data_IF_355738717544
#
_entry.id   IF_355738717544
#
_cell.length_a   1.000
_cell.length_b   1.000
_cell.length_c   1.000
_cell.angle_alpha   90.00
_cell.angle_beta   90.00
_cell.angle_gamma   90.00
#
_symmetry.space_group_name_H-M   'P 1'
#
loop_
_entity.id
_entity.type
_entity.pdbx_description
1 polymer ?
#
# COMPACT_ATOMS: atom_id res chain seq x y z
N UNK A 1 33.57 -6.94 -23.69
CA UNK A 1 32.54 -7.28 -23.76
C UNK A 1 31.59 -7.47 -22.52
N UNK A 2 30.98 -5.84 -21.96
CA UNK A 2 29.94 -5.79 -21.09
C UNK A 2 29.07 -7.19 -21.09
N UNK A 3 28.90 -7.87 -20.16
CA UNK A 3 27.68 -8.61 -19.71
C UNK A 3 26.51 -7.91 -19.76
N UNK A 4 25.90 -8.01 -21.01
CA UNK A 4 24.17 -7.73 -20.73
C UNK A 4 23.24 -8.16 -19.58
N UNK A 5 23.00 -7.40 -18.71
CA UNK A 5 22.38 -8.23 -17.62
C UNK A 5 21.07 -7.97 -17.69
N UNK A 6 20.45 -9.03 -18.07
CA UNK A 6 18.69 -9.25 -18.08
C UNK A 6 18.44 -8.93 -17.05
N UNK A 7 17.53 -8.01 -16.61
CA UNK A 7 16.84 -7.65 -15.41
C UNK A 7 15.38 -8.75 -15.72
N UNK A 8 14.95 -9.65 -14.87
CA UNK A 8 14.02 -10.25 -14.54
C UNK A 8 12.59 -9.41 -15.07
N UNK A 9 11.52 -9.42 -15.97
CA UNK A 9 10.75 -8.70 -15.91
C UNK A 9 9.76 -9.39 -14.54
N UNK A 10 8.53 -8.24 -14.54
CA UNK A 10 7.89 -8.57 -13.43
C UNK A 10 7.16 -10.09 -13.34
N UNK A 11 6.76 -10.28 -14.93
CA UNK A 11 6.28 -12.03 -14.64
C UNK A 11 7.34 -13.30 -14.44
N UNK A 12 8.53 -12.73 -14.84
CA UNK A 12 9.35 -14.06 -14.58
C UNK A 12 10.04 -14.05 -13.51
N UNK A 13 9.82 -13.23 -12.17
CA UNK A 13 10.38 -13.65 -10.70
C UNK A 13 9.02 -13.20 -9.61
N UNK A 14 8.79 -14.31 -9.16
CA UNK A 14 7.76 -14.58 -7.79
C UNK A 14 7.94 -13.23 -6.95
N UNK A 15 8.89 -13.37 -6.48
CA UNK A 15 8.80 -11.75 -5.64
C UNK A 15 8.46 -10.58 -6.28
N UNK A 16 8.64 -10.33 -7.39
CA UNK A 16 8.26 -9.16 -8.10
C UNK A 16 6.89 -9.15 -8.83
N UNK A 17 6.56 -10.25 -8.64
CA UNK A 17 5.05 -10.42 -9.35
C UNK A 17 4.13 -10.57 -7.64
N UNK A 18 4.68 -10.87 -6.86
CA UNK A 18 4.52 -10.71 -5.55
C UNK A 18 4.29 -9.01 -5.19
N UNK A 19 5.21 -8.42 -5.56
CA UNK A 19 5.51 -6.87 -5.49
C UNK A 19 4.44 -6.05 -5.72
N UNK A 20 4.14 -6.30 -7.19
CA UNK A 20 3.36 -5.79 -8.16
C UNK A 20 1.74 -6.33 -7.55
N UNK A 21 1.70 -7.42 -7.15
CA UNK A 21 0.33 -7.37 -6.71
C UNK A 21 -0.19 -6.74 -5.63
N UNK A 22 0.86 -6.36 -4.79
CA UNK A 22 0.71 -5.66 -3.44
C UNK A 22 0.83 -4.30 -3.46
N UNK A 23 1.92 -3.54 -4.63
CA UNK A 23 1.10 -2.45 -5.25
C UNK A 23 0.28 -1.66 -5.72
N UNK A 24 -0.65 -2.79 -6.20
CA UNK A 24 -1.45 -2.55 -6.73
C UNK A 24 -2.97 -2.09 -6.20
N UNK A 25 -2.49 -2.40 -4.73
CA UNK A 25 -3.56 -2.15 -4.23
C UNK A 25 -3.77 -0.82 -3.42
N UNK A 26 -4.46 0.27 -3.56
CA UNK A 26 -4.28 1.51 -3.01
C UNK A 26 -4.66 1.13 -1.26
N UNK A 27 -3.48 1.75 -0.12
CA UNK A 27 -3.16 1.54 1.09
C UNK A 27 -2.59 3.15 2.03
N UNK A 28 -3.32 3.92 1.69
CA UNK A 28 -2.80 5.39 2.29
C UNK A 28 -2.93 4.99 3.70
N UNK A 29 -2.46 5.80 4.59
CA UNK A 29 -2.53 5.28 6.26
C UNK A 29 -4.06 5.24 6.83
N UNK A 30 -4.31 4.65 7.43
CA UNK A 30 -5.55 4.45 8.21
C UNK A 30 -6.56 4.17 6.82
N UNK A 31 -6.55 3.68 6.03
CA UNK A 31 -7.08 2.87 4.88
C UNK A 31 -6.16 1.75 4.39
N UNK A 32 -5.40 0.83 5.38
CA UNK A 32 -4.75 -0.46 4.95
C UNK A 32 -5.40 -1.22 5.05
N UNK A 33 -7.11 -1.45 4.89
CA UNK A 33 -7.77 -2.78 4.93
C UNK A 33 -7.85 -3.57 3.91
N UNK A 34 -7.83 -2.98 2.89
CA UNK A 34 -7.99 -4.07 1.41
C UNK A 34 -6.60 -4.34 1.05
N UNK A 35 -5.30 -3.73 1.56
CA UNK A 35 -4.02 -4.22 1.44
C UNK A 35 -3.78 -5.26 2.80
N UNK A 36 -4.26 -5.27 3.93
CA UNK A 36 -4.40 -6.21 5.22
C UNK A 36 -5.24 -7.23 4.76
N UNK A 37 -6.19 -7.34 4.07
CA UNK A 37 -7.16 -8.69 3.76
C UNK A 37 -6.24 -9.84 2.75
N UNK A 38 -5.53 -8.70 1.53
CA UNK A 38 -4.91 -9.62 0.55
C UNK A 38 -3.50 -10.11 1.51
N UNK A 39 -2.70 -9.34 2.07
CA UNK A 39 -1.51 -9.83 3.09
C UNK A 39 -2.24 -11.45 3.83
N UNK A 40 -3.57 -11.40 4.71
CA UNK A 40 -4.26 -12.32 5.76
C UNK A 40 -4.17 -13.46 4.33
N UNK A 41 -5.16 -13.28 3.21
CA UNK A 41 -5.42 -14.36 2.00
C UNK A 41 -4.49 -14.95 2.08
N UNK A 42 -2.78 -14.64 1.43
CA UNK A 42 -1.57 -15.04 1.14
C UNK A 42 -1.05 -15.73 2.30
N UNK A 43 -0.95 -14.90 3.34
CA UNK A 43 -0.54 -16.20 4.93
C UNK A 43 -1.23 -17.03 4.80
N UNK A 44 -2.50 -17.00 4.47
CA UNK A 44 -3.47 -18.35 4.82
C UNK A 44 -3.02 -19.53 3.95
N UNK A 45 -2.75 -18.93 2.58
CA UNK A 45 -2.68 -19.57 1.06
C UNK A 45 -1.65 -20.36 1.37
N UNK A 46 -0.54 -19.73 2.41
CA UNK A 46 0.51 -20.57 2.78
C UNK A 46 0.78 -21.35 3.90
N UNK A 47 0.10 -21.87 4.75
CA UNK A 47 -0.52 -22.22 5.85
C UNK A 47 -0.43 -21.37 7.30
N UNK A 48 -0.31 -19.89 7.19
CA UNK A 48 -0.14 -19.62 8.30
C UNK A 48 -1.45 -19.34 8.74
N UNK A 49 -1.37 -18.63 10.11
CA UNK A 49 -2.52 -18.25 10.70
C UNK A 49 -2.59 -16.71 11.31
N UNK A 50 -2.58 -16.06 10.30
CA UNK A 50 -2.56 -14.38 10.20
C UNK A 50 -3.16 -14.31 11.35
N UNK A 51 -2.83 -13.23 12.77
CA UNK A 51 -3.70 -12.55 14.01
C UNK A 51 -4.01 -10.85 13.24
N UNK A 52 -5.09 -9.97 13.76
CA UNK A 52 -4.83 -8.73 13.36
C UNK A 52 -4.73 -8.53 15.55
N UNK A 53 -3.86 -7.06 15.14
CA UNK A 53 -4.28 -6.68 16.77
C UNK A 53 -5.30 -5.20 16.74
N UNK A 54 -5.54 -4.17 17.49
CA UNK A 54 -6.18 -3.23 18.17
C UNK A 54 -6.14 -2.53 16.98
N UNK A 55 -4.78 -2.15 16.73
CA UNK A 55 -4.13 -1.31 15.25
C UNK A 55 -4.19 -2.00 13.90
N UNK A 56 -4.96 -2.80 13.71
CA UNK A 56 -4.89 -3.72 12.59
C UNK A 56 -4.12 -4.32 11.48
N UNK A 57 -2.93 -3.99 12.46
CA UNK A 57 -1.46 -4.78 11.97
C UNK A 57 -2.04 -6.31 11.69
N UNK A 58 -0.99 -6.93 10.83
CA UNK A 58 -1.33 -8.40 10.75
C UNK A 58 -0.16 -9.24 11.02
N UNK A 59 0.04 -10.18 11.90
CA UNK A 59 1.02 -10.47 12.55
C UNK A 59 0.72 -12.24 12.43
N UNK A 60 1.81 -12.34 12.08
CA UNK A 60 2.09 -14.15 12.30
C UNK A 60 3.34 -14.34 13.04
N UNK A 61 2.62 -15.64 13.76
CA UNK A 61 4.53 -16.53 14.80
C UNK A 61 4.46 -17.63 14.09
N UNK A 62 5.78 -17.41 14.12
CA UNK A 62 6.53 -18.40 13.74
C UNK A 62 7.01 -19.20 15.13
N UNK A 63 6.96 -20.79 15.10
CA UNK A 63 7.51 -21.17 16.02
C UNK A 63 9.59 -21.52 15.70
N UNK A 64 9.76 -20.90 16.62
CA UNK A 64 11.72 -21.36 16.67
C UNK A 64 11.77 -22.39 16.89
N UNK A 65 12.83 -22.92 16.06
CA UNK A 65 14.05 -24.46 16.47
C UNK A 65 14.27 -24.48 18.47
N UNK A 66 14.30 -23.73 18.95
CA UNK A 66 14.64 -23.83 20.27
C UNK A 66 13.84 -23.25 20.87
N UNK A 67 12.99 -23.29 22.32
CA UNK A 67 12.13 -22.46 23.11
C UNK A 67 12.36 -21.59 23.76
N UNK A 68 13.59 -21.77 23.94
CA UNK A 68 14.30 -20.79 25.00
C UNK A 68 14.93 -19.68 24.31
N UNK A 69 15.08 -19.61 23.20
CA UNK A 69 15.39 -18.55 21.76
C UNK A 69 15.21 -16.94 22.46
N UNK A 70 16.15 -15.95 22.43
CA UNK A 70 15.04 -14.62 21.89
C UNK A 70 13.87 -14.64 21.16
N UNK A 71 12.62 -13.94 21.66
CA UNK A 71 11.71 -13.33 20.68
C UNK A 71 12.55 -11.86 20.00
N UNK A 72 12.18 -12.56 17.94
CA UNK A 72 12.66 -11.74 17.05
C UNK A 72 11.77 -11.33 16.55
N UNK A 73 11.38 -9.88 16.09
CA UNK A 73 10.18 -9.20 15.16
C UNK A 73 10.92 -8.86 14.05
N UNK A 74 10.08 -9.53 13.04
CA UNK A 74 10.42 -8.24 11.76
C UNK A 74 9.09 -7.94 11.46
N UNK A 75 8.86 -6.73 11.11
CA UNK A 75 8.49 -5.79 10.70
C UNK A 75 8.24 -5.03 9.20
N UNK A 76 7.10 -4.98 8.66
CA UNK A 76 7.29 -3.64 7.53
C UNK A 76 5.58 -3.59 8.12
N UNK A 77 6.07 -2.05 6.80
CA UNK A 77 4.24 -1.40 6.95
C UNK A 77 3.86 -1.42 6.12
N UNK A 78 2.36 -1.39 5.94
CA UNK A 78 1.49 -1.66 5.00
C UNK A 78 0.93 -0.37 4.60
N UNK A 79 1.01 0.69 5.08
CA UNK A 79 0.63 1.93 4.57
C UNK A 79 1.36 2.76 3.84
N UNK A 80 1.16 3.62 2.67
CA UNK A 80 1.51 4.17 1.63
C UNK A 80 1.51 5.50 1.32
N UNK A 81 2.83 6.95 1.14
CA UNK A 81 1.82 7.99 1.00
C UNK A 81 1.10 8.31 0.08
N UNK A 82 -0.05 9.11 0.59
CA UNK A 82 -1.30 9.65 -0.17
C UNK A 82 -1.19 11.31 0.38
N UNK A 83 -2.42 11.58 -0.06
CA UNK A 83 -3.48 13.10 0.36
C UNK A 83 -4.61 12.69 1.11
N UNK A 84 -5.07 13.91 1.59
CA UNK A 84 -6.11 13.75 2.14
C UNK A 84 -7.26 15.15 1.92
N UNK A 85 -8.15 14.50 1.32
CA UNK A 85 -9.56 15.15 1.30
C UNK A 85 -9.54 16.80 2.38
N UNK A 86 -9.87 17.87 2.54
CA UNK A 86 -10.12 18.68 3.47
C UNK A 86 -10.87 19.69 3.19
N UNK A 87 -11.39 19.63 1.79
CA UNK A 87 -12.52 20.65 1.20
C UNK A 87 -13.38 20.37 -0.21
N UNK A 88 -14.34 20.30 -0.26
CA UNK A 88 -15.02 19.99 -1.66
C UNK A 88 -15.37 21.42 -1.64
N UNK A 89 -14.93 21.96 -2.69
CA UNK A 89 -15.64 23.35 -3.51
C UNK A 89 -16.88 23.39 -4.28
N UNK A 90 -17.26 24.42 -4.12
CA UNK A 90 -18.84 25.12 -4.55
C UNK A 90 -19.08 24.47 -6.21
N UNK A 91 -17.83 24.25 -6.95
CA UNK A 91 -17.64 23.84 -8.42
C UNK A 91 -16.88 22.60 -8.60
N UNK A 92 -17.13 21.63 -7.25
CA UNK A 92 -16.74 20.61 -7.49
C UNK A 92 -14.90 19.89 -7.37
N UNK A 93 -14.15 20.90 -7.12
CA UNK A 93 -12.98 21.03 -6.90
C UNK A 93 -12.44 20.74 -5.58
N UNK A 94 -11.41 19.64 -5.18
CA UNK A 94 -10.81 19.35 -3.93
C UNK A 94 -9.75 19.81 -3.78
N UNK A 95 -9.89 20.42 -2.57
CA UNK A 95 -8.58 20.90 -1.74
C UNK A 95 -7.82 19.53 -0.86
N UNK A 96 -6.40 19.33 -1.32
CA UNK A 96 -5.70 18.31 -0.20
C UNK A 96 -5.00 18.50 0.40
N UNK A 97 -4.49 18.31 1.47
CA UNK A 97 -3.57 18.06 2.20
C UNK A 97 -2.73 16.55 2.05
N UNK A 98 -1.23 16.46 2.54
CA UNK A 98 -0.56 15.25 2.69
C UNK A 98 -0.96 14.59 3.70
N UNK A 99 -0.87 13.55 3.48
CA UNK A 99 -0.77 12.03 4.19
C UNK A 99 0.39 11.18 3.87
N UNK A 100 1.06 11.84 5.18
CA UNK A 100 3.12 11.08 4.93
C UNK A 100 3.81 12.28 5.36
N UNK A 101 4.69 12.53 4.20
CA UNK A 101 6.14 12.98 3.98
C UNK A 101 6.00 13.42 2.87
N UNK A 102 5.00 13.05 1.27
CA UNK A 102 5.07 13.58 0.39
C UNK A 102 4.24 14.79 0.34
N UNK A 103 4.48 16.35 -0.12
CA UNK A 103 4.05 17.30 -0.20
C UNK A 103 2.57 16.89 -2.03
N UNK A 104 1.80 17.27 -1.99
CA UNK A 104 1.08 17.20 -2.84
C UNK A 104 1.00 17.61 -4.76
N UNK A 105 1.69 19.22 -4.44
CA UNK A 105 2.45 19.50 -5.62
C UNK A 105 3.39 18.49 -6.41
N UNK A 106 4.06 17.66 -5.52
CA UNK A 106 5.39 16.88 -6.09
C UNK A 106 4.62 15.71 -7.09
N UNK A 107 3.58 15.48 -7.07
CA UNK A 107 2.51 14.45 -8.03
C UNK A 107 2.40 15.00 -9.06
N UNK A 108 2.80 16.43 -9.63
CA UNK A 108 2.29 16.88 -10.70
C UNK A 108 0.60 16.74 -10.95
N UNK A 109 0.36 16.46 -12.42
CA UNK A 109 -1.09 16.21 -12.88
C UNK A 109 -0.94 14.52 -12.89
N UNK A 110 -0.46 13.87 -12.37
CA UNK A 110 -0.78 12.07 -12.49
C UNK A 110 -2.45 11.85 -12.25
N UNK A 111 -2.82 10.91 -12.49
CA UNK A 111 -3.98 10.77 -12.15
C UNK A 111 -3.95 9.95 -10.70
N UNK A 112 -5.52 10.26 -9.77
CA UNK A 112 -5.65 10.25 -8.63
C UNK A 112 -6.56 9.64 -8.19
N UNK A 113 -6.58 8.33 -7.28
CA UNK A 113 -7.79 7.82 -7.07
C UNK A 113 -7.98 8.21 -5.94
N UNK A 114 -9.29 8.55 -5.42
CA UNK A 114 -10.01 9.27 -4.53
C UNK A 114 -10.64 7.69 -3.56
N UNK A 115 -10.53 7.90 -2.28
CA UNK A 115 -11.11 6.48 -2.17
C UNK A 115 -12.29 7.13 -0.51
N UNK A 116 -13.32 6.93 -1.45
CA UNK A 116 -14.69 7.43 -0.19
C UNK A 116 -14.91 6.42 0.47
N UNK A 117 -16.23 6.19 0.92
CA UNK A 117 -16.32 5.79 2.32
C UNK A 117 -17.36 4.27 1.60
N UNK A 118 -17.91 5.13 0.42
CA UNK A 118 -19.06 3.86 -0.41
C UNK A 118 -18.34 3.51 -1.77
N UNK A 119 -17.50 4.24 -2.34
CA UNK A 119 -16.89 4.40 -3.87
C UNK A 119 -15.45 4.76 -3.93
N UNK A 120 -14.54 3.97 -4.80
CA UNK A 120 -13.06 4.93 -5.33
C UNK A 120 -13.66 5.24 -6.78
N UNK A 121 -12.91 6.20 -6.94
CA UNK A 121 -13.38 7.02 -8.31
C UNK A 121 -11.71 7.35 -8.71
N UNK A 122 -11.39 7.39 -9.85
CA UNK A 122 -10.18 7.49 -10.59
C UNK A 122 -10.31 9.22 -11.15
N UNK A 123 -9.63 10.10 -10.88
CA UNK A 123 -9.22 11.17 -11.73
C UNK A 123 -8.37 11.40 -12.54
N UNK A 124 -8.46 11.09 -14.42
CA UNK A 124 -7.01 11.76 -14.92
C UNK A 124 -7.39 13.00 -14.74
N UNK A 125 -5.60 13.30 -14.36
CA UNK A 125 -5.53 14.90 -14.29
C UNK A 125 -6.19 16.44 -15.31
N UNK A 126 -6.88 16.96 -14.54
CA UNK A 126 -7.24 18.38 -15.15
C UNK A 126 -6.43 19.58 -14.54
N UNK A 127 -5.92 20.22 -14.81
CA UNK A 127 -5.34 21.95 -14.24
C UNK A 127 -6.50 22.45 -14.19
N UNK A 128 -7.10 22.90 -12.75
CA UNK A 128 -7.88 24.16 -12.43
C UNK A 128 -6.80 25.42 -12.11
N UNK A 129 -6.33 26.41 -13.19
CA UNK A 129 -5.69 27.18 -13.03
C UNK A 129 -6.42 28.57 -12.10
N UNK A 130 -6.26 28.46 -10.56
CA UNK A 130 -6.69 29.80 -9.67
C UNK A 130 -5.46 29.85 -8.55
#
# INVERSE_FOLDING_TARGET
MQRMTTYPTINDHPVLALFAELLAVPSPSSREDALAEVIRAKLQSYGYQPETDAARNVLVRLAGRDASGPLTCFAAHMDEIGMVVTKIGDDGALSVDRSGGLYPWKLGEEPVTILGDEAQITLEGRRSHH
#
